data_IF_647956966603
#
_entry.id   IF_647956966603
#
_cell.length_a   1.000
_cell.length_b   1.000
_cell.length_c   1.000
_cell.angle_alpha   90.00
_cell.angle_beta   90.00
_cell.angle_gamma   90.00
#
_symmetry.space_group_name_H-M   'P 1'
#
loop_
_entity.id
_entity.type
_entity.pdbx_description
1 polymer ?
#
# COMPACT_ATOMS: atom_id res chain seq x y z
N UNK A 1 37.91 16.02 -9.30
CA UNK A 1 37.71 14.61 -10.93
C UNK A 1 35.96 14.93 -11.07
N UNK A 2 35.60 15.38 -11.96
CA UNK A 2 34.32 15.93 -11.86
C UNK A 2 33.43 14.43 -13.13
N UNK A 3 34.19 13.40 -13.58
CA UNK A 3 33.53 12.53 -14.03
C UNK A 3 32.71 11.55 -12.72
N UNK A 4 33.61 11.09 -12.02
CA UNK A 4 33.32 10.33 -10.69
C UNK A 4 32.05 10.56 -10.59
N UNK A 5 32.42 12.05 -9.64
CA UNK A 5 30.98 12.45 -9.22
C UNK A 5 29.46 12.77 -10.00
N UNK A 6 29.74 12.56 -11.40
CA UNK A 6 28.80 12.90 -12.60
C UNK A 6 27.99 11.58 -12.15
N UNK A 7 28.78 10.46 -12.44
CA UNK A 7 28.13 8.93 -12.61
C UNK A 7 27.68 8.74 -11.13
N UNK A 8 28.26 9.06 -10.07
CA UNK A 8 27.73 9.15 -8.74
C UNK A 8 26.47 9.74 -8.36
N UNK A 9 26.24 10.70 -8.97
CA UNK A 9 25.12 11.70 -9.12
C UNK A 9 24.28 10.94 -9.85
N UNK A 10 24.08 10.57 -11.20
CA UNK A 10 23.29 10.09 -11.96
C UNK A 10 22.72 8.67 -11.35
N UNK A 11 23.60 8.07 -10.78
CA UNK A 11 22.87 6.44 -9.74
C UNK A 11 22.10 7.32 -8.57
N UNK A 12 22.50 8.09 -7.81
CA UNK A 12 21.81 8.77 -6.98
C UNK A 12 20.42 9.34 -7.11
N UNK A 13 20.46 10.17 -8.61
CA UNK A 13 18.96 10.78 -8.86
C UNK A 13 18.39 9.55 -9.62
N UNK A 14 18.66 8.67 -10.27
CA UNK A 14 17.66 7.34 -10.76
C UNK A 14 17.28 6.53 -10.05
N UNK A 15 17.83 6.09 -8.90
CA UNK A 15 17.56 5.42 -7.41
C UNK A 15 16.69 6.51 -6.99
N UNK A 16 16.79 7.97 -6.51
CA UNK A 16 15.45 9.22 -6.17
C UNK A 16 14.24 8.93 -7.02
N UNK A 17 14.42 9.09 -8.30
CA UNK A 17 13.77 8.45 -9.20
C UNK A 17 12.19 7.31 -9.04
N UNK A 18 13.24 6.14 -8.62
CA UNK A 18 12.77 5.18 -8.68
C UNK A 18 12.13 4.92 -7.27
N UNK A 19 12.48 5.50 -6.24
CA UNK A 19 11.93 5.95 -4.84
C UNK A 19 10.81 6.55 -5.31
N UNK A 20 10.46 7.50 -5.75
CA UNK A 20 9.21 8.55 -5.79
C UNK A 20 8.21 7.45 -6.72
N UNK A 21 8.58 7.01 -7.28
CA UNK A 21 8.56 6.33 -8.04
C UNK A 21 7.31 4.73 -8.09
N UNK A 22 8.23 4.18 -6.64
CA UNK A 22 7.64 3.19 -5.68
C UNK A 22 6.56 3.39 -5.14
N UNK A 23 6.94 4.47 -4.22
CA UNK A 23 5.86 4.70 -3.01
C UNK A 23 3.99 4.57 -3.61
N UNK A 24 4.14 5.27 -4.37
CA UNK A 24 2.32 5.53 -5.01
C UNK A 24 2.51 4.28 -5.75
N UNK A 25 2.76 3.68 -6.23
CA UNK A 25 2.98 2.26 -6.83
C UNK A 25 2.41 1.17 -6.03
N UNK A 26 3.50 0.98 -4.91
CA UNK A 26 3.54 0.29 -3.52
C UNK A 26 1.29 1.00 -2.95
N UNK A 27 1.42 1.66 -2.77
CA UNK A 27 -0.23 2.51 -2.12
C UNK A 27 -1.06 1.84 -3.13
N UNK A 28 -1.37 1.91 -4.33
CA UNK A 28 -2.04 1.72 -5.17
C UNK A 28 -2.33 0.16 -5.29
N UNK A 29 -1.16 -1.29 -4.95
CA UNK A 29 -0.68 -1.80 -5.46
C UNK A 29 -2.01 -2.83 -3.83
N UNK A 30 -1.73 -2.10 -3.24
CA UNK A 30 -2.04 -2.27 -1.57
C UNK A 30 -3.48 -2.05 -1.25
N UNK A 31 -3.88 -0.74 -1.55
CA UNK A 31 -5.09 -0.39 -1.59
C UNK A 31 -5.60 -1.52 -2.95
N UNK A 32 -5.65 -2.11 -3.99
CA UNK A 32 -6.07 -3.03 -4.48
C UNK A 32 -6.42 -3.87 -4.09
N UNK A 33 -5.34 -4.79 -3.40
CA UNK A 33 -5.22 -5.81 -3.21
C UNK A 33 -6.56 -5.77 -1.41
N UNK A 34 -6.30 -4.68 -0.68
CA UNK A 34 -7.36 -4.69 -0.05
C UNK A 34 -8.89 -4.34 -0.21
N UNK A 35 -9.60 -4.01 -1.21
CA UNK A 35 -10.24 -3.71 -1.91
C UNK A 35 -10.80 -5.21 -2.57
N UNK A 36 -10.01 -5.82 -3.06
CA UNK A 36 -10.28 -7.04 -3.40
C UNK A 36 -10.88 -8.36 -2.20
N UNK A 37 -9.97 -8.01 -1.41
CA UNK A 37 -10.13 -8.71 -0.31
C UNK A 37 -11.34 -8.71 0.10
N UNK A 38 -11.92 -7.47 0.62
CA UNK A 38 -13.51 -6.92 1.18
C UNK A 38 -14.50 -7.39 -0.01
N UNK A 39 -14.05 -7.19 -1.28
CA UNK A 39 -15.15 -7.85 -1.71
C UNK A 39 -15.34 -9.23 -2.39
N UNK A 40 -14.61 -10.20 -1.71
CA UNK A 40 -14.43 -11.84 -1.50
C UNK A 40 -15.29 -11.60 -0.10
N UNK A 41 -14.75 -10.85 0.73
CA UNK A 41 -15.53 -11.35 2.44
C UNK A 41 -16.66 -10.58 2.28
N UNK A 42 -17.66 -9.62 1.34
CA UNK A 42 -18.78 -9.20 1.67
C UNK A 42 -19.83 -10.49 0.24
N UNK A 43 -18.98 -11.03 -0.71
CA UNK A 43 -19.81 -12.22 -0.91
C UNK A 43 -19.65 -13.13 0.00
N UNK A 44 -18.86 -13.59 0.88
CA UNK A 44 -18.90 -14.74 1.63
C UNK A 44 -19.74 -14.62 2.83
N UNK A 45 -19.93 -13.10 3.49
CA UNK A 45 -21.00 -12.64 4.16
C UNK A 45 -22.13 -12.72 3.49
N UNK A 46 -23.04 -12.95 2.08
CA UNK A 46 -23.95 -12.55 1.83
C UNK A 46 -24.60 -13.93 1.47
N UNK A 47 -23.11 -14.94 1.27
CA UNK A 47 -23.47 -16.46 1.15
C UNK A 47 -23.78 -17.07 2.57
N UNK A 48 -23.06 -16.95 3.64
CA UNK A 48 -23.53 -17.25 5.03
C UNK A 48 -24.60 -16.63 5.50
N UNK A 49 -25.07 -15.72 5.26
CA UNK A 49 -26.29 -14.78 5.49
C UNK A 49 -27.47 -15.88 4.59
N UNK A 50 -27.35 -16.00 3.79
CA UNK A 50 -28.25 -17.29 2.73
C UNK A 50 -28.28 -18.42 3.16
N UNK A 51 -27.07 -19.04 3.82
CA UNK A 51 -27.14 -20.05 4.53
C UNK A 51 -28.04 -20.09 5.67
N UNK A 52 -28.07 -18.95 6.15
CA UNK A 52 -28.69 -18.82 7.66
C UNK A 52 -30.25 -18.35 7.31
N UNK A 53 -30.57 -17.60 6.68
CA UNK A 53 -31.61 -17.10 6.07
C UNK A 53 -32.64 -18.13 6.15
N UNK A 54 -33.06 -19.46 5.78
CA UNK A 54 -34.06 -20.55 6.27
C UNK A 54 -34.67 -20.49 7.68
N UNK A 55 -33.64 -20.46 8.59
CA UNK A 55 -33.85 -20.38 10.06
C UNK A 55 -34.54 -19.27 10.65
N UNK A 56 -34.24 -18.03 10.04
CA UNK A 56 -34.91 -16.66 10.62
C UNK A 56 -36.48 -17.21 9.65
N UNK A 57 -37.50 -17.07 11.25
CA UNK A 57 -38.66 -17.29 10.55
C UNK A 57 -39.70 -16.06 11.30
N UNK A 58 -38.94 -15.48 12.30
CA UNK A 58 -39.94 -14.03 12.49
C UNK A 58 -39.09 -12.84 12.70
N UNK A 59 -39.87 -11.78 12.12
CA UNK A 59 -39.51 -10.29 12.50
C UNK A 59 -38.70 -9.97 13.34
N UNK A 60 -38.69 -10.62 14.54
CA UNK A 60 -38.28 -10.83 15.83
C UNK A 60 -36.95 -11.50 15.68
N UNK A 61 -36.63 -12.70 15.43
CA UNK A 61 -35.13 -13.11 14.93
C UNK A 61 -34.96 -12.52 13.88
N UNK A 62 -35.26 -11.46 12.71
CA UNK A 62 -34.50 -10.75 11.91
C UNK A 62 -33.92 -9.14 12.39
N UNK A 63 -34.45 -8.89 13.73
CA UNK A 63 -34.24 -8.03 14.23
C UNK A 63 -33.01 -8.37 15.18
N UNK A 64 -32.80 -9.64 15.78
CA UNK A 64 -31.83 -10.01 17.00
C UNK A 64 -30.81 -10.11 16.04
N UNK A 65 -30.81 -10.93 14.33
CA UNK A 65 -29.64 -11.12 13.70
C UNK A 65 -28.97 -9.48 12.63
N UNK A 66 -29.71 -8.72 13.06
CA UNK A 66 -29.60 -7.30 12.69
C UNK A 66 -28.71 -5.67 13.96
N UNK A 67 -29.13 -6.93 15.15
CA UNK A 67 -28.55 -6.24 16.32
C UNK A 67 -26.96 -7.07 16.62
N UNK A 68 -26.95 -8.28 16.38
CA UNK A 68 -25.85 -9.24 16.28
C UNK A 68 -25.20 -8.71 15.61
N UNK A 69 -25.32 -8.33 14.19
CA UNK A 69 -24.76 -8.58 13.29
C UNK A 69 -24.95 -6.88 12.46
N UNK A 70 -24.47 -6.08 12.80
CA UNK A 70 -24.59 -4.54 12.69
C UNK A 70 -23.95 -4.09 11.57
N UNK A 71 -23.43 -4.65 11.11
CA UNK A 71 -22.62 -4.55 9.25
C UNK A 71 -23.97 -4.70 8.23
N UNK A 72 -24.96 -6.03 9.03
CA UNK A 72 -26.31 -6.14 8.09
C UNK A 72 -27.26 -5.28 8.35
N UNK A 73 -27.87 -4.82 7.02
CA UNK A 73 -29.49 -4.12 7.00
C UNK A 73 -30.25 -4.39 5.95
N UNK A 74 -31.30 -4.67 6.42
CA UNK A 74 -32.33 -5.18 5.88
C UNK A 74 -33.64 -4.13 5.86
N UNK A 75 -34.25 -3.91 4.77
CA UNK A 75 -35.25 -2.91 4.52
C UNK A 75 -35.83 -4.00 3.51
N UNK A 76 -37.58 -4.35 3.86
CA UNK A 76 -38.41 -4.25 3.12
C UNK A 76 -38.54 -3.65 1.73
N UNK A 77 -38.75 -3.88 0.78
CA UNK A 77 -38.62 -3.68 -0.29
C UNK A 77 -39.79 -3.67 -1.78
N UNK A 78 -40.84 -3.20 -2.16
CA UNK A 78 -41.70 -3.31 -2.75
C UNK A 78 -41.77 -3.44 -4.47
N UNK A 79 -40.91 -5.03 -4.22
CA UNK A 79 -40.49 -5.88 -5.26
C UNK A 79 -39.40 -5.32 -6.44
N UNK A 80 -38.87 -4.74 -6.19
CA UNK A 80 -37.49 -4.07 -6.90
C UNK A 80 -36.40 -5.15 -7.00
N UNK A 81 -36.30 -5.98 -7.80
CA UNK A 81 -35.14 -7.18 -7.73
C UNK A 81 -33.52 -5.43 -8.31
N UNK A 82 -32.68 -5.22 -7.07
CA UNK A 82 -31.90 -4.64 -7.51
C UNK A 82 -30.67 -6.14 -7.50
N UNK A 83 -29.97 -6.20 -8.76
CA UNK A 83 -28.77 -6.74 -8.97
C UNK A 83 -27.73 -6.34 -8.18
N UNK A 84 -26.84 -8.00 -7.42
CA UNK A 84 -25.70 -7.51 -6.88
C UNK A 84 -24.69 -6.50 -7.23
N UNK A 85 -24.64 -5.30 -6.56
CA UNK A 85 -23.65 -4.15 -6.63
C UNK A 85 -22.80 -4.29 -5.47
N UNK A 86 -21.54 -3.75 -5.79
CA UNK A 86 -20.26 -3.53 -4.84
C UNK A 86 -19.58 -2.27 -5.17
N UNK A 87 -20.31 -1.23 -3.84
CA UNK A 87 -19.71 -0.26 -4.23
C UNK A 87 -18.67 0.66 -2.87
N UNK A 88 -18.10 1.92 -3.21
CA UNK A 88 -18.26 2.33 -1.60
C UNK A 88 -18.96 3.69 -1.33
N UNK A 89 -19.06 4.18 -0.30
CA UNK A 89 -20.29 4.75 0.51
C UNK A 89 -20.09 5.65 1.27
N UNK A 90 -19.97 6.92 1.89
CA UNK A 90 -19.73 7.41 2.98
C UNK A 90 -20.91 7.25 3.59
N UNK A 91 -20.55 6.78 4.85
CA UNK A 91 -22.02 6.63 6.12
C UNK A 91 -21.28 7.84 7.06
N UNK A 92 -22.66 8.34 7.61
CA UNK A 92 -21.82 9.25 9.13
C UNK A 92 -22.22 8.21 10.03
N UNK A 93 -20.84 8.59 10.74
CA UNK A 93 -21.12 8.11 12.68
C UNK A 93 -21.41 9.46 13.26
N UNK A 94 -22.12 8.83 14.26
CA UNK A 94 -22.82 9.72 15.13
C UNK A 94 -21.89 9.76 15.99
N UNK A 95 -21.09 8.65 16.55
CA UNK A 95 -20.49 8.80 17.47
C UNK A 95 -18.97 9.95 17.31
N UNK A 96 -18.59 9.87 16.10
CA UNK A 96 -17.39 10.48 15.70
C UNK A 96 -17.77 11.97 15.34
N UNK A 97 -18.87 11.96 14.69
CA UNK A 97 -19.24 13.01 13.79
C UNK A 97 -19.37 13.12 12.97
N UNK A 98 -18.17 12.16 12.01
CA UNK A 98 -17.70 12.20 10.95
C UNK A 98 -18.25 11.24 9.63
N UNK A 99 -17.97 11.38 8.66
CA UNK A 99 -18.49 10.60 7.32
C UNK A 99 -17.30 9.53 7.53
N UNK A 100 -17.34 8.36 7.48
CA UNK A 100 -16.47 7.64 6.95
C UNK A 100 -16.85 6.65 5.78
N UNK A 101 -15.98 6.10 5.23
CA UNK A 101 -15.75 5.52 4.10
C UNK A 101 -15.83 4.13 4.53
N UNK A 102 -17.59 3.47 3.58
CA UNK A 102 -18.00 1.76 3.89
C UNK A 102 -17.67 1.46 2.70
N UNK A 103 -17.16 0.02 2.45
CA UNK A 103 -17.35 -0.89 1.14
C UNK A 103 -18.89 -1.67 1.82
N UNK A 104 -19.84 -1.33 0.60
CA UNK A 104 -20.95 -1.99 0.64
C UNK A 104 -21.44 -2.92 -0.33
N UNK A 105 -21.98 -4.02 -0.23
CA UNK A 105 -22.60 -4.65 -0.82
C UNK A 105 -24.21 -4.72 -0.76
N UNK A 106 -24.68 -4.47 -1.80
CA UNK A 106 -26.15 -4.54 -2.00
C UNK A 106 -27.16 -5.81 -2.95
N UNK A 107 -28.02 -6.19 -2.43
CA UNK A 107 -28.74 -7.16 -2.78
C UNK A 107 -30.34 -7.55 -2.70
N UNK A 108 -30.89 -7.71 -3.29
CA UNK A 108 -32.41 -8.05 -3.30
C UNK A 108 -32.42 -10.14 -2.79
N UNK A 109 -32.88 -9.89 -1.36
CA UNK A 109 -33.08 -11.56 -1.20
C UNK A 109 -34.64 -11.65 -0.58
N UNK A 110 -35.37 -13.11 -0.63
CA UNK A 110 -36.62 -13.52 -0.38
C UNK A 110 -36.64 -13.94 0.96
N UNK A 111 -36.99 -13.26 1.72
CA UNK A 111 -37.64 -13.92 2.81
C UNK A 111 -38.97 -14.17 3.27
N UNK A 112 -39.79 -15.52 3.50
CA UNK A 112 -40.83 -15.90 3.63
C UNK A 112 -42.00 -15.35 2.23
N UNK A 113 -41.57 -15.15 1.21
CA UNK A 113 -42.28 -14.73 -0.46
C UNK A 113 -42.06 -13.00 0.00
N UNK A 114 -41.73 -12.35 0.79
CA UNK A 114 -41.67 -11.21 1.09
C UNK A 114 -39.66 -10.84 0.53
N UNK A 115 -39.91 -9.67 -0.59
CA UNK A 115 -38.57 -9.33 -1.44
C UNK A 115 -38.17 -8.56 -0.10
N UNK A 116 -36.69 -8.51 0.33
CA UNK A 116 -36.00 -7.49 1.19
C UNK A 116 -35.02 -7.21 0.58
N UNK A 117 -34.32 -6.09 0.78
CA UNK A 117 -33.38 -5.20 0.20
C UNK A 117 -32.18 -5.68 1.26
N UNK A 118 -31.30 -6.41 1.15
CA UNK A 118 -30.42 -6.57 1.81
C UNK A 118 -28.85 -5.48 1.67
N UNK A 119 -28.40 -5.12 2.65
CA UNK A 119 -26.85 -4.31 2.37
C UNK A 119 -25.80 -5.10 3.77
N UNK A 120 -24.89 -5.08 3.01
CA UNK A 120 -23.99 -5.46 3.91
C UNK A 120 -22.89 -4.82 3.82
N UNK A 121 -22.16 -3.70 4.83
CA UNK A 121 -20.99 -2.68 4.65
C UNK A 121 -20.44 -3.23 6.04
N UNK A 122 -19.05 -2.90 5.34
CA UNK A 122 -17.89 -2.91 6.25
C UNK A 122 -17.20 -1.60 5.85
N UNK A 123 -16.90 -1.48 7.59
CA UNK A 123 -15.76 -0.10 7.60
C UNK A 123 -14.60 -0.03 6.58
N UNK A 124 -14.03 1.34 5.72
CA UNK A 124 -12.97 1.15 5.70
C UNK A 124 -11.75 2.16 6.18
N UNK A 125 -12.18 2.31 7.42
CA UNK A 125 -11.71 3.11 8.26
C UNK A 125 -10.25 2.31 9.03
N UNK A 126 -10.28 1.42 9.72
CA UNK A 126 -9.49 0.40 10.02
C UNK A 126 -8.46 0.10 8.78
N UNK A 127 -8.81 -0.01 7.38
CA UNK A 127 -7.98 -0.63 6.36
C UNK A 127 -7.40 0.68 5.53
N UNK A 128 -7.55 1.46 5.67
CA UNK A 128 -7.10 2.80 5.49
C UNK A 128 -5.54 3.11 6.51
N UNK A 129 -6.05 3.53 7.68
CA UNK A 129 -4.98 3.08 9.03
C UNK A 129 -3.68 1.97 8.40
N UNK A 130 -4.34 0.80 8.35
CA UNK A 130 -3.18 -0.32 7.90
C UNK A 130 -2.54 0.13 6.70
N UNK A 131 -3.15 0.36 5.82
CA UNK A 131 -2.52 0.67 4.10
C UNK A 131 -1.54 1.85 4.70
N UNK A 132 -2.12 2.99 5.28
CA UNK A 132 -1.11 4.05 5.58
C UNK A 132 -0.04 3.70 6.56
N UNK A 133 -0.12 2.77 7.33
CA UNK A 133 1.18 2.09 8.38
C UNK A 133 2.10 1.13 7.52
N UNK A 134 1.81 0.71 7.08
CA UNK A 134 2.89 -0.12 5.44
C UNK A 134 3.12 0.66 4.79
N UNK A 135 2.92 1.89 4.10
CA UNK A 135 3.10 2.28 3.02
C UNK A 135 4.01 3.31 4.13
N UNK A 136 3.93 4.02 5.12
CA UNK A 136 4.95 4.83 5.99
C UNK A 136 6.14 4.00 6.52
N UNK A 137 6.40 2.37 6.92
CA UNK A 137 7.31 1.98 7.29
C UNK A 137 7.98 1.43 5.67
N UNK A 138 7.52 1.28 4.66
CA UNK A 138 8.15 0.55 3.78
C UNK A 138 8.93 2.17 3.09
N UNK A 139 8.20 3.30 3.29
CA UNK A 139 8.87 4.23 2.92
C UNK A 139 10.09 4.74 3.93
N UNK A 140 10.11 4.78 4.85
CA UNK A 140 10.91 4.67 5.89
C UNK A 140 12.67 3.88 5.29
N UNK A 141 11.90 2.38 5.42
CA UNK A 141 13.09 1.59 5.32
C UNK A 141 13.45 1.72 3.51
N UNK A 142 12.76 2.14 2.69
CA UNK A 142 13.20 2.73 1.15
C UNK A 142 14.27 3.61 1.43
N UNK A 143 14.13 4.99 2.55
CA UNK A 143 14.64 6.23 2.86
C UNK A 143 16.08 5.73 3.73
N UNK A 144 15.99 4.76 4.59
CA UNK A 144 17.15 4.18 5.19
C UNK A 144 17.81 3.55 4.27
N UNK A 145 17.46 2.49 3.53
CA UNK A 145 18.37 2.15 2.06
C UNK A 145 18.86 3.23 1.30
N UNK A 146 18.42 4.03 0.88
CA UNK A 146 18.91 5.31 0.21
C UNK A 146 19.94 5.91 0.72
N UNK A 147 20.20 6.36 1.76
CA UNK A 147 20.93 6.86 2.97
C UNK A 147 21.97 5.99 2.74
N UNK A 148 21.62 4.61 3.08
CA UNK A 148 22.68 3.64 3.10
C UNK A 148 23.42 3.37 2.13
N UNK A 149 22.75 3.36 0.81
CA UNK A 149 23.90 3.32 -0.35
C UNK A 149 24.48 4.44 -0.98
N UNK A 150 24.38 5.65 -0.38
CA UNK A 150 24.62 7.10 -0.61
C UNK A 150 26.30 7.04 0.27
N UNK A 151 26.13 6.59 1.60
CA UNK A 151 26.73 6.43 2.74
C UNK A 151 27.95 5.89 1.86
N UNK A 152 27.78 4.22 1.76
CA UNK A 152 28.46 3.30 1.18
C UNK A 152 29.48 3.87 -0.12
N UNK A 153 28.42 4.38 -1.12
CA UNK A 153 29.15 5.32 -2.42
C UNK A 153 30.09 5.85 -2.02
N UNK A 154 29.75 6.91 -1.16
CA UNK A 154 30.68 8.16 -0.56
C UNK A 154 31.88 7.55 0.44
N UNK A 155 31.98 6.47 0.66
CA UNK A 155 32.88 5.90 1.80
C UNK A 155 34.21 4.91 0.51
N UNK A 156 33.30 4.28 0.03
CA UNK A 156 33.76 3.53 -1.28
C UNK A 156 34.80 4.21 -2.49
N UNK A 157 34.56 5.37 -2.78
CA UNK A 157 34.98 6.73 -3.71
C UNK A 157 36.16 7.24 -3.23
N UNK A 158 36.17 7.61 -1.17
CA UNK A 158 37.40 7.78 -0.74
C UNK A 158 38.31 6.92 -0.73
N UNK A 159 38.20 5.40 -0.58
CA UNK A 159 39.24 4.77 -0.04
C UNK A 159 39.46 3.68 -1.56
N UNK A 160 39.06 3.70 -2.59
CA UNK A 160 39.43 2.48 -3.22
C UNK A 160 40.34 3.96 -4.47
N UNK A 161 39.80 5.02 -4.59
CA UNK A 161 39.94 5.83 -5.86
C UNK A 161 41.72 6.55 -5.19
N UNK A 162 41.60 6.91 -4.01
CA UNK A 162 42.64 7.53 -3.23
C UNK A 162 44.16 6.79 -3.78
N UNK A 163 44.06 5.29 -4.46
CA UNK A 163 45.83 5.12 -4.53
C UNK A 163 45.81 5.30 -6.09
N UNK A 164 44.79 5.35 -6.84
CA UNK A 164 44.96 5.97 -8.33
C UNK A 164 45.17 7.32 -8.68
N UNK A 165 44.76 8.32 -7.96
CA UNK A 165 44.80 9.14 -7.59
C UNK A 165 46.07 9.64 -7.12
N UNK A 166 46.88 8.97 -6.54
CA UNK A 166 47.91 9.45 -6.42
C UNK A 166 49.29 8.81 -7.33
N UNK A 167 48.53 7.65 -7.84
CA UNK A 167 49.55 7.00 -9.12
C UNK A 167 49.01 8.34 -10.47
N UNK A 168 48.31 9.16 -10.61
CA UNK A 168 48.39 9.73 -11.54
C UNK A 168 48.86 11.40 -11.27
N UNK A 169 48.78 11.97 -10.10
CA UNK A 169 49.70 12.75 -9.48
C UNK A 169 51.17 12.48 -9.37
N UNK A 170 51.67 11.35 -9.12
CA UNK A 170 52.73 10.88 -9.14
C UNK A 170 53.35 11.20 -10.77
N UNK A 171 52.68 10.40 -11.74
CA UNK A 171 52.88 10.26 -13.47
C UNK A 171 52.83 11.68 -13.65
N UNK A 172 51.85 12.76 -13.51
CA UNK A 172 52.05 13.86 -13.81
C UNK A 172 53.61 14.95 -13.85
N UNK A 173 53.55 14.47 -12.46
CA UNK A 173 55.04 14.91 -11.77
C UNK A 173 56.33 14.54 -11.82
N UNK A 174 56.35 13.37 -12.87
CA UNK A 174 57.34 12.66 -13.10
C UNK A 174 58.46 13.04 -14.53
N UNK A 175 59.20 13.45 -14.27
CA UNK A 175 60.20 13.94 -15.23
C UNK A 175 61.00 13.02 -15.41
N UNK A 176 61.12 12.47 -17.00
CA UNK A 176 62.03 11.16 -17.35
C UNK A 176 63.44 11.81 -17.68
N UNK A 177 63.92 13.05 -17.03
CA UNK A 177 65.15 13.47 -17.38
C UNK A 177 65.88 13.42 -16.03
N UNK A 178 64.96 12.63 -15.01
CA UNK A 178 65.44 12.55 -13.47
C UNK A 178 65.45 11.09 -13.02
N UNK A 179 66.63 10.54 -13.03
CA UNK A 179 66.83 8.73 -12.94
C UNK A 179 66.41 8.40 -11.60
N UNK A 180 65.13 8.37 -11.40
CA UNK A 180 64.90 8.05 -9.78
C UNK A 180 63.87 6.92 -10.20
N UNK A 181 63.88 5.66 -9.88
CA UNK A 181 63.33 4.24 -9.77
C UNK A 181 61.91 4.53 -8.95
N UNK A 182 60.32 4.53 -9.77
CA UNK A 182 59.12 4.72 -9.40
C UNK A 182 58.84 3.94 -8.41
N UNK A 183 58.85 3.94 -7.23
CA UNK A 183 58.13 3.13 -6.15
C UNK A 183 56.79 3.97 -6.19
N UNK A 184 55.96 2.27 -6.81
CA UNK A 184 54.63 2.05 -7.09
C UNK A 184 53.44 1.79 -5.62
N UNK A 185 52.97 2.09 -4.96
CA UNK A 185 52.15 2.19 -3.96
C UNK A 185 51.21 0.60 -4.12
N UNK A 186 51.87 -0.89 -3.89
CA UNK A 186 50.94 -1.80 -3.75
C UNK A 186 49.40 -1.65 -2.92
#
# INVERSE_FOLDING_TARGET
MRLLSRTIRNYALVSAILFVLSTPLFYWAIHSLVIKQMDEMLKDHKEDFLSASPHIQTEEELKQHELLNKEFRLVPTAGKIVNDSIYTEDIYDSIEAEYHPYRTFRTTVDLHGQPYQLKISESMVSSKDLIAAIVLIQSALLILLFVTLVLINRQLSNTIWSPFYQIVDRLKNYRIDRDHAINLPL
#
